data_IF_227894803030
#
_entry.id   IF_227894803030
#
_cell.length_a   1.000
_cell.length_b   1.000
_cell.length_c   1.000
_cell.angle_alpha   90.00
_cell.angle_beta   90.00
_cell.angle_gamma   90.00
#
_symmetry.space_group_name_H-M   'P 1'
#
loop_
_entity.id
_entity.type
_entity.pdbx_description
1 polymer ?
#
# COMPACT_ATOMS: atom_id res chain seq x y z
N UNK A 1 22.03 17.94 53.67
CA UNK A 1 21.19 16.72 53.55
C UNK A 1 19.95 17.43 53.23
N UNK A 2 20.18 18.38 51.76
CA UNK A 2 18.84 18.75 51.14
C UNK A 2 18.34 18.96 49.99
N UNK A 3 19.37 18.13 48.58
CA UNK A 3 19.10 18.50 47.65
C UNK A 3 18.41 16.92 46.59
N UNK A 4 17.87 16.26 47.54
CA UNK A 4 17.61 14.92 46.72
C UNK A 4 15.99 14.68 46.67
N UNK A 5 15.43 15.42 47.23
CA UNK A 5 13.72 15.70 47.39
C UNK A 5 13.01 16.44 45.94
N UNK A 6 13.80 16.99 45.98
CA UNK A 6 13.04 17.54 44.55
C UNK A 6 13.21 16.71 43.31
N UNK A 7 13.58 16.18 43.26
CA UNK A 7 14.56 15.17 41.68
C UNK A 7 13.12 13.78 42.20
N UNK A 8 12.60 13.55 43.14
CA UNK A 8 11.89 12.33 43.55
C UNK A 8 10.59 12.56 42.77
N UNK A 9 9.73 13.54 42.38
CA UNK A 9 8.46 13.46 41.41
C UNK A 9 8.91 13.43 40.22
N UNK A 10 9.93 14.25 39.66
CA UNK A 10 10.28 13.91 38.25
C UNK A 10 11.15 12.65 38.11
N UNK A 11 11.38 12.03 38.86
CA UNK A 11 12.36 10.73 38.29
C UNK A 11 10.62 9.86 38.57
N UNK A 12 9.87 9.85 39.37
CA UNK A 12 8.61 9.10 39.45
C UNK A 12 7.75 9.17 38.04
N UNK A 13 7.98 10.32 37.13
CA UNK A 13 7.07 10.63 36.56
C UNK A 13 7.80 10.00 34.93
N UNK A 14 9.28 9.95 35.08
CA UNK A 14 10.18 9.76 34.12
C UNK A 14 10.25 7.93 34.10
N UNK A 15 10.07 7.03 35.11
CA UNK A 15 10.37 6.14 35.60
C UNK A 15 9.00 5.58 34.70
N UNK A 16 7.97 5.82 35.21
CA UNK A 16 6.59 5.86 34.98
C UNK A 16 6.05 6.14 33.40
N UNK A 17 6.76 7.12 32.79
CA UNK A 17 6.89 7.25 31.28
C UNK A 17 7.46 6.14 30.80
N UNK A 18 8.72 5.87 30.71
CA UNK A 18 10.07 4.92 30.59
C UNK A 18 9.37 3.68 30.59
N UNK A 19 8.68 2.86 31.48
CA UNK A 19 8.36 1.49 31.93
C UNK A 19 6.70 1.14 30.86
N UNK A 20 6.35 2.51 30.95
CA UNK A 20 4.82 2.62 29.82
C UNK A 20 5.63 2.19 28.50
N UNK A 21 6.51 3.04 27.94
CA UNK A 21 7.21 2.90 26.31
C UNK A 21 8.04 1.54 26.51
N UNK A 22 8.62 1.34 27.32
CA UNK A 22 9.07 -0.13 27.11
C UNK A 22 7.82 -1.36 27.05
N UNK A 23 6.80 -1.23 27.83
CA UNK A 23 6.08 -2.46 28.00
C UNK A 23 4.87 -1.86 26.88
N UNK A 24 4.76 -0.74 25.90
CA UNK A 24 4.06 -0.42 24.32
C UNK A 24 5.01 -1.41 23.33
N UNK A 25 6.39 -0.68 23.36
CA UNK A 25 7.65 -1.98 22.50
C UNK A 25 7.59 -3.13 23.07
N UNK A 26 7.30 -4.23 24.38
CA UNK A 26 7.35 -4.85 24.19
C UNK A 26 6.60 -5.90 23.45
N UNK A 27 4.73 -5.26 24.12
CA UNK A 27 3.67 -5.53 23.16
C UNK A 27 3.89 -5.59 21.71
N UNK A 28 4.11 -4.57 21.24
CA UNK A 28 3.69 -4.33 19.69
C UNK A 28 5.24 -4.50 18.80
N UNK A 29 5.64 -4.85 19.22
CA UNK A 29 7.30 -4.95 18.69
C UNK A 29 8.00 -6.32 18.81
N UNK A 30 7.59 -7.05 20.18
CA UNK A 30 8.03 -8.60 20.38
C UNK A 30 6.88 -9.06 20.48
N UNK A 31 6.30 -9.06 21.06
CA UNK A 31 4.93 -9.84 21.02
C UNK A 31 4.72 -9.70 19.81
N UNK A 32 4.05 -8.89 18.81
CA UNK A 32 3.21 -8.14 17.42
C UNK A 32 1.68 -8.28 18.34
N UNK A 33 1.39 -7.42 19.09
CA UNK A 33 0.12 -7.05 20.07
C UNK A 33 -0.56 -6.04 19.47
N UNK A 34 -1.76 -5.87 19.00
CA UNK A 34 -2.37 -4.59 19.01
C UNK A 34 -2.53 -3.95 20.10
N UNK A 35 -2.96 -2.56 20.02
CA UNK A 35 -3.69 -1.92 21.37
C UNK A 35 -5.16 -2.71 21.53
N UNK A 36 -5.70 -3.54 21.33
CA UNK A 36 -7.17 -4.46 21.12
C UNK A 36 -6.13 -5.34 22.02
N UNK A 37 -5.17 -6.14 21.81
CA UNK A 37 -4.78 -7.31 22.31
C UNK A 37 -4.66 -6.80 23.64
N UNK A 38 -4.09 -6.03 23.97
CA UNK A 38 -3.62 -5.30 25.32
C UNK A 38 -4.63 -5.03 26.10
N UNK A 39 -5.64 -4.53 25.37
CA UNK A 39 -7.07 -3.95 26.21
C UNK A 39 -7.64 -5.41 26.75
N UNK A 40 -7.64 -6.03 25.88
CA UNK A 40 -8.26 -7.97 26.31
C UNK A 40 -7.56 -8.14 27.49
N UNK A 41 -5.85 -8.35 27.15
CA UNK A 41 -4.97 -8.84 28.08
C UNK A 41 -5.57 -7.60 29.44
N UNK A 42 -6.06 -6.49 29.49
CA UNK A 42 -5.90 -5.92 30.95
C UNK A 42 -7.10 -6.41 31.48
N UNK A 43 -8.50 -6.70 30.64
CA UNK A 43 -10.07 -6.93 31.52
C UNK A 43 -9.19 -8.60 31.69
N UNK A 44 -8.97 -9.42 31.28
CA UNK A 44 -8.48 -10.93 31.62
C UNK A 44 -7.88 -10.72 33.05
N UNK A 45 -7.01 -9.83 33.03
CA UNK A 45 -6.04 -9.41 35.01
C UNK A 45 -7.27 -9.06 35.69
N UNK A 46 -7.89 -8.21 35.56
CA UNK A 46 -8.93 -7.68 35.89
C UNK A 46 -9.96 -8.44 36.13
N UNK A 47 -9.97 -9.57 36.17
CA UNK A 47 -11.09 -11.09 36.55
C UNK A 47 -12.45 -10.68 35.27
N UNK A 48 -12.27 -9.99 34.15
CA UNK A 48 -13.50 -9.65 33.57
C UNK A 48 -13.61 -10.23 32.20
N UNK A 49 -12.13 -11.05 32.24
CA UNK A 49 -11.95 -12.07 30.70
C UNK A 49 -13.44 -12.90 30.50
N UNK A 50 -13.74 -13.84 30.96
CA UNK A 50 -14.95 -14.51 31.34
C UNK A 50 -16.69 -13.49 31.11
N UNK A 51 -16.71 -12.39 31.27
CA UNK A 51 -17.59 -11.55 31.39
C UNK A 51 -18.46 -12.00 29.85
N UNK A 52 -20.05 -12.26 29.60
CA UNK A 52 -20.46 -12.35 28.22
C UNK A 52 -20.04 -11.12 27.81
N UNK A 53 -19.92 -9.85 28.39
CA UNK A 53 -19.43 -8.73 27.39
C UNK A 53 -18.25 -9.00 26.92
N UNK A 54 -17.44 -8.76 27.40
CA UNK A 54 -16.22 -9.26 27.36
C UNK A 54 -15.98 -10.28 25.77
N UNK A 55 -16.48 -11.32 26.22
CA UNK A 55 -16.40 -12.74 25.11
C UNK A 55 -17.25 -11.99 23.67
N UNK A 56 -18.61 -11.52 24.22
CA UNK A 56 -18.87 -10.82 22.71
C UNK A 56 -18.04 -9.96 22.25
N UNK A 57 -17.40 -8.43 22.88
CA UNK A 57 -16.61 -7.50 22.49
C UNK A 57 -15.49 -8.52 21.48
N UNK A 58 -14.93 -9.77 22.81
CA UNK A 58 -13.82 -10.30 21.76
C UNK A 58 -14.05 -11.14 20.06
N UNK A 59 -15.16 -11.77 20.28
CA UNK A 59 -15.67 -12.21 18.99
C UNK A 59 -16.74 -11.31 18.23
N UNK A 60 -16.81 -10.06 18.39
CA UNK A 60 -17.37 -9.11 17.19
C UNK A 60 -16.82 -8.80 15.95
N UNK A 61 -14.97 -8.96 15.76
CA UNK A 61 -14.93 -8.92 14.40
C UNK A 61 -15.06 -10.03 13.41
N UNK A 62 -14.80 -11.07 14.32
CA UNK A 62 -14.95 -12.43 13.55
C UNK A 62 -16.50 -12.79 13.14
N UNK A 63 -17.25 -12.11 13.84
CA UNK A 63 -19.05 -12.12 14.11
C UNK A 63 -19.56 -11.31 12.82
N UNK A 64 -18.76 -9.99 12.65
CA UNK A 64 -19.22 -8.68 11.99
C UNK A 64 -19.13 -9.53 10.24
N UNK A 65 -20.09 -8.93 9.51
CA UNK A 65 -20.49 -9.52 8.33
C UNK A 65 -19.42 -8.39 7.49
N UNK A 66 -17.95 -9.05 6.56
CA UNK A 66 -17.18 -7.86 6.33
C UNK A 66 -18.20 -7.61 4.70
N UNK A 67 -17.69 -5.75 4.89
CA UNK A 67 -17.71 -5.08 3.75
C UNK A 67 -16.54 -5.38 2.71
N UNK A 68 -16.73 -5.65 1.42
CA UNK A 68 -16.14 -5.65 0.32
C UNK A 68 -15.76 -4.26 -0.51
N UNK A 69 -14.11 -3.81 -0.30
CA UNK A 69 -13.76 -2.60 -0.72
C UNK A 69 -13.36 -3.01 -2.14
N UNK A 70 -14.30 -1.09 -2.89
CA UNK A 70 -13.80 -0.83 -4.52
C UNK A 70 -12.56 -0.35 -4.25
N UNK A 71 -11.99 0.00 -5.64
CA UNK A 71 -11.36 1.23 -5.34
C UNK A 71 -10.92 2.49 -5.12
N UNK A 72 -11.99 2.85 -4.62
CA UNK A 72 -12.69 3.96 -3.39
C UNK A 72 -13.75 3.37 -2.61
N UNK A 73 -14.03 3.55 -1.20
CA UNK A 73 -14.75 3.48 -0.40
C UNK A 73 -14.81 4.57 0.85
N UNK A 74 -16.36 5.23 0.98
CA UNK A 74 -16.29 5.81 2.03
C UNK A 74 -17.99 5.66 2.97
N UNK A 75 -17.22 5.06 4.12
CA UNK A 75 -18.45 4.71 5.15
C UNK A 75 -18.51 5.97 6.42
N UNK A 76 -19.47 6.18 6.50
CA UNK A 76 -19.99 6.55 8.03
C UNK A 76 -19.70 5.58 8.93
N UNK A 77 -19.55 5.98 10.30
CA UNK A 77 -19.15 4.96 11.41
C UNK A 77 -19.96 5.67 12.41
N UNK A 78 -21.01 4.89 13.22
CA UNK A 78 -21.94 5.27 13.95
C UNK A 78 -21.82 3.90 15.50
N UNK A 79 -20.71 4.32 16.15
CA UNK A 79 -20.96 3.31 17.28
C UNK A 79 -21.63 3.66 18.27
N UNK A 80 -22.84 2.92 18.57
CA UNK A 80 -23.20 3.73 20.10
C UNK A 80 -22.85 2.92 21.27
N UNK A 81 -22.59 3.37 22.52
CA UNK A 81 -22.29 2.64 23.80
C UNK A 81 -23.16 1.79 24.17
N UNK A 82 -24.50 1.27 23.63
CA UNK A 82 -24.96 0.10 24.53
C UNK A 82 -25.44 -0.91 23.38
N UNK A 83 -23.81 -0.34 22.28
CA UNK A 83 -23.85 -1.67 22.09
C UNK A 83 -22.51 -2.55 21.45
N UNK A 84 -22.09 -4.07 21.09
CA UNK A 84 -20.95 -4.45 21.30
C UNK A 84 -20.70 -5.07 19.65
N UNK A 85 -19.99 -3.86 18.70
CA UNK A 85 -19.73 -4.75 17.62
C UNK A 85 -18.32 -4.31 16.44
N UNK A 86 -18.14 -4.47 15.95
CA UNK A 86 -16.97 -4.34 15.08
C UNK A 86 -17.29 -3.71 13.60
N UNK A 87 -16.82 -3.25 12.68
CA UNK A 87 -16.90 -2.93 11.44
C UNK A 87 -15.74 -3.18 10.73
N UNK A 88 -15.97 -4.75 9.73
CA UNK A 88 -14.75 -5.13 8.75
C UNK A 88 -14.61 -4.93 7.59
N UNK A 89 -14.03 -4.35 6.95
CA UNK A 89 -13.80 -3.85 6.09
C UNK A 89 -12.84 -4.56 5.08
N UNK A 90 -12.84 -5.41 3.91
CA UNK A 90 -11.96 -6.06 3.29
C UNK A 90 -11.66 -5.90 1.87
N UNK A 91 -10.56 -5.96 1.58
CA UNK A 91 -10.22 -5.85 -0.01
C UNK A 91 -9.08 -6.90 -0.51
N UNK A 92 -9.03 -6.94 -1.49
CA UNK A 92 -7.65 -7.90 -2.43
C UNK A 92 -6.97 -6.97 -3.00
N UNK A 93 -5.56 -6.87 -2.92
CA UNK A 93 -4.56 -6.04 -3.12
C UNK A 93 -3.23 -6.73 -4.06
N UNK A 94 -2.84 -6.13 -4.97
CA UNK A 94 -1.86 -7.12 -6.11
C UNK A 94 -0.57 -6.22 -5.48
N UNK A 95 0.52 -6.63 -5.82
CA UNK A 95 2.13 -6.13 -5.65
C UNK A 95 2.08 -4.98 -6.56
N UNK A 96 2.31 -4.14 -6.22
CA UNK A 96 2.54 -2.38 -6.83
C UNK A 96 1.30 -1.73 -6.45
N UNK A 97 0.31 -1.98 -6.16
CA UNK A 97 -0.66 -1.06 -6.04
C UNK A 97 -0.66 -0.68 -4.26
N UNK A 98 -1.25 0.71 -4.22
CA UNK A 98 -1.03 1.27 -2.90
C UNK A 98 -2.27 1.51 -2.02
N UNK A 99 -2.36 1.01 -0.77
CA UNK A 99 -3.45 1.63 -0.07
C UNK A 99 -3.40 3.06 0.46
N UNK A 100 -4.52 3.20 0.41
CA UNK A 100 -4.55 4.93 1.09
C UNK A 100 -5.46 5.42 2.37
N UNK A 101 -5.94 5.44 3.14
CA UNK A 101 -6.88 5.79 3.81
C UNK A 101 -6.22 7.08 4.97
N UNK A 102 -8.15 7.51 5.14
CA UNK A 102 -8.74 9.09 6.43
C UNK A 102 -9.40 8.34 7.22
N UNK A 103 -8.84 8.47 8.57
CA UNK A 103 -10.26 7.93 9.52
C UNK A 103 -10.41 9.16 10.04
N UNK A 104 -11.66 9.47 10.36
CA UNK A 104 -11.58 10.93 11.16
C UNK A 104 -12.61 10.55 12.41
N UNK A 105 -12.32 11.58 13.39
CA UNK A 105 -13.52 10.92 14.11
C UNK A 105 -14.07 11.92 15.08
N UNK A 106 -15.26 12.46 15.70
CA UNK A 106 -16.16 13.29 16.10
C UNK A 106 -15.45 13.72 17.44
N UNK A 107 -15.12 14.67 18.22
CA UNK A 107 -14.63 15.45 19.58
C UNK A 107 -15.05 14.83 20.44
N UNK A 108 -16.42 13.85 20.84
CA UNK A 108 -16.72 13.08 21.72
C UNK A 108 -16.28 11.92 21.78
N UNK A 109 -15.53 11.58 20.24
CA UNK A 109 -15.34 10.09 20.47
C UNK A 109 -13.76 9.43 21.18
N UNK A 110 -13.69 8.60 21.86
CA UNK A 110 -12.45 8.23 22.61
C UNK A 110 -12.55 6.43 22.31
N UNK A 111 -11.37 6.68 22.52
CA UNK A 111 -10.87 4.31 22.66
C UNK A 111 -11.37 3.80 21.20
N UNK A 112 -11.61 3.94 20.15
CA UNK A 112 -11.16 3.21 18.87
C UNK A 112 -9.95 2.35 18.60
N UNK A 113 -10.31 1.05 18.66
CA UNK A 113 -9.27 0.83 18.07
C UNK A 113 -9.06 -0.16 16.76
N UNK A 114 -8.75 0.49 16.06
CA UNK A 114 -8.67 0.56 14.61
C UNK A 114 -7.30 -0.25 13.88
N UNK A 115 -7.36 -1.32 13.00
CA UNK A 115 -6.38 -2.10 12.52
C UNK A 115 -6.30 -2.37 10.79
N UNK A 116 -4.96 -1.98 10.17
CA UNK A 116 -5.26 -2.68 9.31
C UNK A 116 -4.16 -3.95 8.86
N UNK A 117 -4.71 -5.09 8.67
CA UNK A 117 -4.50 -6.51 8.89
C UNK A 117 -4.06 -7.18 7.24
N UNK A 118 -3.10 -8.02 7.37
CA UNK A 118 -2.89 -8.98 6.40
C UNK A 118 -3.08 -10.09 6.37
N UNK A 119 -3.93 -10.92 5.41
CA UNK A 119 -4.14 -12.12 5.28
C UNK A 119 -2.75 -13.23 5.50
N UNK A 120 -2.30 -13.72 5.99
CA UNK A 120 -1.40 -14.97 5.44
C UNK A 120 -2.16 -15.65 4.76
N UNK A 121 -1.39 -16.23 3.30
CA UNK A 121 -2.19 -16.95 2.81
C UNK A 121 -1.82 -18.64 3.07
N UNK A 122 -0.71 -18.47 3.75
CA UNK A 122 -0.20 -20.44 3.93
C UNK A 122 -0.81 -20.57 5.11
N UNK A 123 -1.39 -19.88 6.29
CA UNK A 123 -1.61 -20.24 7.48
C UNK A 123 -3.40 -19.82 7.26
N UNK A 124 -4.01 -19.02 6.34
CA UNK A 124 -5.46 -18.50 7.01
C UNK A 124 -5.44 -17.46 8.50
N UNK A 125 -4.75 -16.99 8.74
CA UNK A 125 -4.40 -16.24 9.30
C UNK A 125 -4.25 -14.70 9.41
N UNK A 126 -4.37 -13.83 10.36
CA UNK A 126 -4.69 -12.06 10.11
C UNK A 126 -3.48 -11.57 11.33
N UNK A 127 -2.71 -11.29 10.25
CA UNK A 127 -1.66 -10.59 10.90
C UNK A 127 -1.15 -8.29 10.49
N UNK A 128 -1.43 -8.09 11.81
CA UNK A 128 -1.41 -6.21 12.06
C UNK A 128 -0.25 -6.50 10.93
N UNK A 129 -0.82 -5.21 10.06
CA UNK A 129 0.16 -4.16 8.53
C UNK A 129 0.94 -3.38 9.74
N UNK A 130 -0.17 -2.29 10.20
CA UNK A 130 -0.21 -1.27 11.11
C UNK A 130 -1.68 -0.62 11.94
N UNK A 131 -1.48 0.08 12.82
CA UNK A 131 -2.99 0.86 13.38
C UNK A 131 -3.26 1.99 12.65
N UNK A 132 -4.31 1.92 12.66
CA UNK A 132 -5.29 3.22 11.90
C UNK A 132 -5.90 4.36 12.09
N UNK A 133 -4.70 5.42 12.86
CA UNK A 133 -5.05 6.19 13.49
C UNK A 133 -6.50 6.89 13.09
N UNK A 134 -7.13 7.73 14.07
CA UNK A 134 -8.57 8.49 13.71
C UNK A 134 -7.85 9.98 13.56
N UNK A 135 -6.52 10.54 13.36
CA UNK A 135 -6.48 11.76 13.44
C UNK A 135 -6.78 12.35 12.11
N UNK A 136 -7.49 12.03 10.87
CA UNK A 136 -7.81 12.90 9.90
C UNK A 136 -6.48 13.00 8.78
N UNK A 137 -5.92 12.51 9.27
CA UNK A 137 -4.40 12.98 8.35
C UNK A 137 -4.47 11.33 6.98
N UNK A 138 -3.81 11.29 5.73
CA UNK A 138 -3.56 10.24 5.13
C UNK A 138 -2.41 9.56 5.31
N UNK A 139 -2.61 8.20 5.80
CA UNK A 139 -1.60 7.28 5.32
C UNK A 139 -1.60 6.11 4.52
N UNK A 140 -0.71 5.90 4.10
CA UNK A 140 -0.31 5.03 2.95
C UNK A 140 0.19 3.85 3.57
N UNK A 141 0.06 2.66 2.58
CA UNK A 141 0.70 1.20 3.10
C UNK A 141 0.90 0.54 1.11
N UNK A 142 2.19 0.59 0.93
CA UNK A 142 2.88 -0.34 -0.63
C UNK A 142 2.30 -1.75 0.06
N UNK A 143 1.83 -1.84 -1.04
CA UNK A 143 1.51 -3.62 -0.81
C UNK A 143 2.88 -4.17 -1.90
N UNK A 144 3.41 -4.97 -1.07
CA UNK A 144 4.35 -6.03 -1.71
C UNK A 144 4.41 -7.36 -2.13
N UNK A 145 3.33 -8.00 -1.90
CA UNK A 145 2.85 -8.99 -2.49
C UNK A 145 0.96 -9.07 -2.40
N UNK A 146 0.80 -10.10 -3.69
CA UNK A 146 -0.47 -10.29 -3.37
C UNK A 146 -1.10 -11.11 -2.39
N UNK A 147 -2.26 -10.37 -1.46
CA UNK A 147 -3.14 -10.84 -0.32
C UNK A 147 -4.20 -9.90 -0.53
N UNK A 148 -5.02 -10.54 0.40
CA UNK A 148 -5.81 -10.17 1.10
C UNK A 148 -5.48 -8.92 2.69
N UNK A 149 -6.64 -8.01 2.35
CA UNK A 149 -6.79 -6.77 3.54
C UNK A 149 -7.99 -6.90 4.26
N UNK A 150 -7.56 -6.25 5.55
CA UNK A 150 -9.15 -5.57 6.29
C UNK A 150 -8.85 -4.63 7.24
N UNK A 151 -9.64 -3.94 7.30
CA UNK A 151 -10.14 -2.93 8.06
C UNK A 151 -10.27 -3.56 9.69
N UNK A 152 -9.89 -3.36 10.71
CA UNK A 152 -10.85 -4.09 11.73
C UNK A 152 -11.04 -2.43 12.16
N UNK A 153 -12.03 -2.25 12.70
CA UNK A 153 -12.42 -1.06 13.23
C UNK A 153 -13.74 -1.05 14.84
N UNK A 154 -13.23 -1.37 15.76
CA UNK A 154 -14.05 -1.38 17.46
C UNK A 154 -13.54 -0.61 18.18
N UNK A 155 -14.70 -0.06 18.80
CA UNK A 155 -14.52 1.14 19.72
C UNK A 155 -14.45 0.07 21.21
N UNK A 156 -13.57 0.59 22.21
CA UNK A 156 -13.48 0.08 23.84
C UNK A 156 -14.82 -0.32 24.15
N UNK A 157 -14.76 -1.48 25.05
CA UNK A 157 -16.51 -1.93 25.66
C UNK A 157 -17.07 -0.99 26.03
N UNK A 158 -17.96 -0.60 25.45
CA UNK A 158 -19.15 0.09 26.01
C UNK A 158 -18.74 2.00 25.08
N UNK A 159 -17.94 2.34 24.87
CA UNK A 159 -17.66 3.26 24.50
C UNK A 159 -17.96 3.92 22.99
N UNK A 160 -18.81 4.94 22.93
CA UNK A 160 -19.54 5.28 21.69
C UNK A 160 -17.88 5.96 20.64
N UNK A 161 -18.45 5.92 19.65
CA UNK A 161 -17.63 6.43 18.47
C UNK A 161 -18.28 6.44 17.30
N UNK A 162 -17.89 7.88 16.82
CA UNK A 162 -18.57 8.16 15.69
C UNK A 162 -17.02 9.03 14.98
N UNK A 163 -17.56 8.57 13.20
CA UNK A 163 -16.24 9.15 12.06
C UNK A 163 -16.50 9.36 10.73
N UNK A 164 -15.64 9.01 10.01
CA UNK A 164 -15.67 8.34 8.87
C UNK A 164 -14.22 7.88 8.21
N UNK A 165 -14.56 6.87 8.04
CA UNK A 165 -13.17 6.47 7.05
C UNK A 165 -13.85 6.49 5.46
N UNK A 166 -12.93 6.76 4.84
CA UNK A 166 -12.53 7.14 3.60
C UNK A 166 -11.26 6.08 3.11
N UNK A 167 -11.58 5.25 2.11
CA UNK A 167 -10.32 4.29 1.51
C UNK A 167 -10.08 4.58 0.32
N UNK A 168 -8.58 4.30 -0.47
CA UNK A 168 -8.71 4.29 -2.06
C UNK A 168 -7.74 3.30 -2.22
N UNK A 169 -7.28 2.41 -3.61
CA UNK A 169 -6.38 1.58 -3.83
C UNK A 169 -6.31 2.17 -5.01
N UNK A 170 -4.78 2.28 -5.59
CA UNK A 170 -4.70 2.24 -6.89
C UNK A 170 -2.90 1.99 -6.68
N UNK A 171 -2.21 2.51 -8.15
CA UNK A 171 -0.72 1.94 -8.33
C UNK A 171 0.12 3.06 -7.57
N UNK A 172 1.44 2.62 -7.32
CA UNK A 172 2.51 3.04 -6.79
C UNK A 172 3.00 4.43 -7.49
N UNK A 173 3.07 3.81 -8.99
CA UNK A 173 3.78 4.47 -9.93
C UNK A 173 3.22 5.46 -11.16
N UNK A 174 3.59 6.65 -11.46
CA UNK A 174 2.93 7.20 -12.55
C UNK A 174 3.14 6.41 -13.81
N UNK A 175 1.97 6.95 -14.44
CA UNK A 175 1.68 6.24 -16.08
C UNK A 175 3.07 6.42 -16.86
N UNK A 176 3.91 5.84 -17.44
CA UNK A 176 5.16 6.13 -18.30
C UNK A 176 4.80 7.38 -19.75
N UNK A 177 3.70 7.37 -19.95
CA UNK A 177 3.43 7.83 -20.98
C UNK A 177 2.58 9.04 -21.07
N UNK A 178 2.72 10.13 -21.22
CA UNK A 178 2.20 11.19 -21.16
C UNK A 178 0.50 10.88 -21.50
N UNK A 179 -0.12 11.57 -20.65
CA UNK A 179 -1.65 11.49 -21.20
C UNK A 179 -2.47 10.02 -21.37
N UNK A 180 -1.56 9.11 -21.54
CA UNK A 180 -2.31 7.69 -21.18
C UNK A 180 -3.10 7.20 -20.05
N UNK A 181 -3.66 6.07 -20.42
CA UNK A 181 -4.42 5.95 -19.22
C UNK A 181 -4.88 4.26 -19.20
N UNK A 182 -5.54 3.67 -18.46
CA UNK A 182 -5.53 2.40 -18.15
C UNK A 182 -6.19 1.98 -19.89
N UNK A 183 -7.05 2.37 -20.90
CA UNK A 183 -8.09 1.88 -21.61
C UNK A 183 -6.71 1.88 -22.83
N UNK A 184 -5.66 2.19 -22.54
CA UNK A 184 -4.23 2.81 -23.58
C UNK A 184 -3.65 1.37 -23.09
N UNK A 185 -3.74 0.52 -22.63
CA UNK A 185 -3.02 -0.39 -22.16
C UNK A 185 -3.69 -1.57 -22.92
N UNK A 186 -2.46 -1.92 -23.74
CA UNK A 186 -3.02 -3.46 -24.40
C UNK A 186 -1.56 -4.27 -24.26
N UNK A 187 -2.12 -5.93 -25.05
CA UNK A 187 -0.77 -6.94 -25.25
C UNK A 187 -0.29 -7.21 -23.51
N UNK A 188 -1.42 -7.66 -22.96
CA UNK A 188 -1.24 -7.70 -21.17
C UNK A 188 0.22 -8.85 -21.13
N UNK A 189 0.16 -8.68 -19.71
CA UNK A 189 1.88 -9.57 -19.30
C UNK A 189 1.02 -10.90 -19.48
N UNK A 190 1.97 -12.22 -19.61
CA UNK A 190 1.58 -13.09 -19.75
C UNK A 190 1.75 -13.60 -21.03
N UNK A 191 0.92 -13.15 -22.04
CA UNK A 191 0.27 -13.22 -22.89
C UNK A 191 1.44 -13.85 -24.00
N UNK A 192 1.12 -14.97 -24.80
CA UNK A 192 1.81 -15.85 -25.52
C UNK A 192 2.40 -14.60 -26.83
N UNK A 193 3.24 -15.00 -27.59
CA UNK A 193 4.51 -14.16 -28.27
C UNK A 193 4.95 -15.00 -29.35
N UNK A 194 5.00 -14.74 -30.62
CA UNK A 194 5.60 -15.40 -31.50
C UNK A 194 5.18 -16.86 -31.82
N UNK A 195 4.29 -16.99 -32.00
CA UNK A 195 3.69 -17.94 -32.14
C UNK A 195 3.12 -19.16 -30.83
N UNK A 196 4.04 -18.35 -29.49
CA UNK A 196 3.42 -19.36 -28.32
C UNK A 196 5.43 -19.51 -27.57
N UNK A 197 6.45 -18.89 -28.42
CA UNK A 197 7.69 -19.44 -28.21
C UNK A 197 8.16 -18.23 -26.99
N UNK A 198 7.49 -17.56 -26.61
CA UNK A 198 7.66 -16.76 -25.45
C UNK A 198 6.61 -15.95 -25.12
N UNK A 199 6.65 -15.69 -23.76
CA UNK A 199 5.86 -14.62 -22.80
C UNK A 199 5.97 -13.09 -23.21
N UNK A 200 4.93 -12.18 -23.04
CA UNK A 200 5.34 -10.94 -22.76
C UNK A 200 5.93 -10.90 -21.28
N UNK A 201 6.63 -10.04 -21.36
CA UNK A 201 7.49 -9.71 -20.23
C UNK A 201 7.20 -8.20 -19.71
N UNK A 202 5.60 -7.78 -20.21
CA UNK A 202 5.68 -6.65 -19.96
C UNK A 202 4.09 -6.12 -20.39
N UNK A 203 3.92 -4.66 -20.57
CA UNK A 203 2.60 -4.31 -20.86
C UNK A 203 3.06 -3.04 -22.25
N UNK A 204 2.34 -3.09 -23.24
CA UNK A 204 2.20 -2.23 -24.20
C UNK A 204 1.02 -1.21 -23.68
N UNK A 205 1.96 -0.23 -23.97
CA UNK A 205 1.03 1.53 -23.95
C UNK A 205 0.96 1.75 -25.28
N UNK A 206 -0.46 2.33 -26.01
CA UNK A 206 -0.28 2.43 -27.07
C UNK A 206 -0.73 3.93 -27.41
N UNK A 207 -0.25 4.88 -27.74
CA UNK A 207 0.15 6.40 -28.02
C UNK A 207 0.49 6.52 -29.54
N UNK A 208 -0.22 7.66 -29.94
CA UNK A 208 0.67 8.47 -30.83
C UNK A 208 2.55 8.46 -31.48
N UNK A 209 3.36 8.53 -32.44
CA UNK A 209 4.62 8.23 -32.34
C UNK A 209 4.78 9.36 -32.12
N UNK A 210 6.12 9.56 -31.41
CA UNK A 210 6.46 10.76 -30.70
C UNK A 210 5.91 11.48 -29.34
N UNK A 211 4.69 10.95 -29.26
CA UNK A 211 4.38 11.22 -27.41
C UNK A 211 5.75 10.69 -26.08
N UNK A 212 5.40 11.86 -25.63
CA UNK A 212 6.57 11.88 -24.23
C UNK A 212 6.59 10.66 -23.51
N UNK A 213 7.58 9.88 -23.61
CA UNK A 213 7.44 8.60 -22.62
C UNK A 213 8.44 9.11 -21.30
N UNK A 214 7.79 9.47 -19.74
CA UNK A 214 8.26 9.55 -18.46
C UNK A 214 8.94 8.61 -17.49
N UNK A 215 9.59 8.94 -17.00
CA UNK A 215 10.56 8.24 -15.77
C UNK A 215 9.41 8.02 -14.80
N UNK A 216 9.21 6.62 -14.19
CA UNK A 216 8.58 6.14 -13.35
C UNK A 216 8.63 6.83 -11.82
N UNK A 217 9.83 6.75 -12.09
CA UNK A 217 10.90 6.84 -10.22
C UNK A 217 11.77 7.58 -10.36
N UNK A 218 12.70 7.84 -9.38
CA UNK A 218 13.66 8.81 -9.78
C UNK A 218 14.95 7.70 -10.00
N UNK A 219 15.74 8.68 -10.84
CA UNK A 219 17.12 7.54 -10.98
C UNK A 219 17.83 7.96 -11.66
N UNK A 220 18.81 6.50 -12.11
CA UNK A 220 19.52 6.70 -13.79
C UNK A 220 19.02 5.91 -14.69
N UNK A 221 19.05 6.54 -16.35
CA UNK A 221 18.91 5.62 -17.38
C UNK A 221 20.14 5.27 -18.06
N UNK A 222 19.58 4.23 -18.49
CA UNK A 222 21.02 3.76 -19.33
C UNK A 222 20.12 3.14 -20.80
N UNK A 223 20.79 3.59 -21.58
CA UNK A 223 20.11 3.53 -23.55
C UNK A 223 20.67 2.01 -23.76
N UNK A 224 20.38 1.69 -24.84
CA UNK A 224 20.53 0.29 -25.58
C UNK A 224 19.95 0.41 -26.63
N UNK A 225 20.02 0.21 -28.22
CA UNK A 225 19.70 -0.24 -29.40
C UNK A 225 19.81 -1.28 -30.32
N UNK A 226 19.06 -2.23 -30.00
CA UNK A 226 19.41 -3.51 -30.83
C UNK A 226 18.26 -3.77 -30.41
N UNK A 227 18.29 -5.88 -30.81
CA UNK A 227 17.63 -6.86 -30.49
C UNK A 227 15.78 -6.59 -30.80
N UNK A 228 14.97 -7.14 -30.34
CA UNK A 228 14.06 -7.00 -29.72
C UNK A 228 13.37 -5.87 -30.08
N UNK A 229 13.60 -5.58 -28.72
CA UNK A 229 13.70 -4.02 -28.29
C UNK A 229 13.49 -2.74 -29.21
N UNK A 230 14.48 -2.46 -29.70
CA UNK A 230 14.75 -1.36 -30.57
C UNK A 230 15.48 -0.35 -29.70
N UNK A 231 15.29 0.78 -29.88
CA UNK A 231 15.88 1.92 -28.96
C UNK A 231 15.38 1.69 -27.40
N UNK A 232 15.59 1.63 -26.62
CA UNK A 232 15.23 1.11 -25.13
C UNK A 232 16.01 1.65 -23.79
N UNK A 233 15.50 2.35 -23.23
CA UNK A 233 15.81 2.96 -21.61
C UNK A 233 15.49 1.74 -20.71
N UNK A 234 17.03 1.34 -20.00
CA UNK A 234 16.35 1.07 -18.32
C UNK A 234 16.71 2.06 -17.68
N UNK A 235 15.95 2.22 -16.86
CA UNK A 235 15.80 3.14 -15.19
C UNK A 235 15.81 2.25 -14.28
N UNK A 236 17.12 2.84 -13.01
CA UNK A 236 16.79 2.03 -12.15
C UNK A 236 16.95 3.30 -10.80
N UNK A 237 16.29 3.16 -9.71
CA UNK A 237 16.14 3.50 -8.68
C UNK A 237 17.81 3.55 -7.47
N UNK A 238 18.08 2.20 -7.21
CA UNK A 238 19.05 1.57 -6.86
C UNK A 238 20.20 0.45 -7.72
N UNK A 239 20.76 0.14 -7.01
CA UNK A 239 21.59 -1.29 -7.19
C UNK A 239 21.08 -2.35 -7.27
N UNK A 240 20.07 -2.78 -6.27
CA UNK A 240 19.67 -3.85 -5.42
C UNK A 240 18.04 -4.00 -5.92
N UNK A 241 17.64 -2.76 -6.56
CA UNK A 241 16.15 -2.50 -6.44
C UNK A 241 15.35 -3.41 -8.01
N UNK A 242 14.26 -3.26 -8.67
CA UNK A 242 13.47 -3.44 -9.52
C UNK A 242 14.25 -2.29 -10.94
N UNK A 243 14.35 -2.81 -12.19
CA UNK A 243 14.65 -2.03 -13.11
C UNK A 243 13.10 -1.90 -14.27
N UNK A 244 13.20 -0.37 -14.68
CA UNK A 244 12.19 -0.61 -15.58
C UNK A 244 12.59 -0.20 -16.72
N UNK A 245 12.14 -0.75 -17.56
CA UNK A 245 12.58 -0.66 -19.66
C UNK A 245 11.13 -0.29 -19.86
N UNK A 246 12.26 0.38 -21.08
CA UNK A 246 11.01 1.36 -22.01
C UNK A 246 11.61 0.81 -23.36
N UNK A 247 10.98 0.57 -24.01
CA UNK A 247 11.48 -0.68 -25.28
C UNK A 247 10.56 0.12 -26.55
N UNK A 248 11.07 -0.12 -27.64
CA UNK A 248 10.36 0.16 -28.95
C UNK A 248 10.82 1.71 -29.11
N UNK A 249 11.47 2.64 -29.06
CA UNK A 249 11.39 4.03 -28.64
C UNK A 249 11.90 4.98 -29.65
N UNK A 250 11.16 6.23 -30.06
CA UNK A 250 11.88 6.76 -31.50
C UNK A 250 12.87 7.42 -31.32
N UNK A 251 12.77 8.22 -29.92
CA UNK A 251 14.31 9.21 -29.60
C UNK A 251 13.97 8.69 -27.69
N UNK A 252 15.66 8.99 -27.52
CA UNK A 252 16.19 9.13 -26.16
C UNK A 252 16.23 10.63 -26.03
N UNK A 253 15.55 11.55 -24.91
CA UNK A 253 15.63 12.54 -24.93
C UNK A 253 16.51 12.78 -23.49
N UNK A 254 16.69 12.14 -22.48
CA UNK A 254 17.90 12.34 -21.75
C UNK A 254 19.27 11.66 -22.42
N UNK A 255 20.39 12.16 -21.70
CA UNK A 255 21.07 11.64 -21.96
C UNK A 255 21.71 9.94 -21.31
N UNK A 256 22.70 9.32 -21.72
CA UNK A 256 23.11 7.86 -21.52
C UNK A 256 23.27 8.31 -19.82
N UNK A 257 22.82 7.36 -19.01
CA UNK A 257 23.30 7.34 -17.88
C UNK A 257 23.07 8.36 -17.14
N UNK A 258 22.58 9.80 -17.50
CA UNK A 258 21.75 10.94 -16.75
C UNK A 258 20.65 10.53 -15.55
N UNK A 259 20.97 11.23 -14.24
CA UNK A 259 19.67 11.26 -13.48
C UNK A 259 18.81 12.21 -13.88
N UNK A 260 17.61 11.50 -13.43
CA UNK A 260 16.33 11.61 -13.78
C UNK A 260 15.42 11.72 -12.50
N UNK A 261 14.31 12.80 -12.63
CA UNK A 261 13.29 12.48 -11.35
C UNK A 261 11.84 12.05 -12.24
N UNK A 262 11.05 11.34 -11.04
CA UNK A 262 9.75 10.94 -11.57
C UNK A 262 8.83 12.18 -12.15
N UNK A 263 8.71 11.61 -13.93
CA UNK A 263 8.05 12.27 -14.55
C UNK A 263 8.77 13.55 -15.57
N UNK A 264 10.03 12.80 -15.34
CA UNK A 264 10.98 13.76 -16.39
C UNK A 264 10.95 13.15 -17.71
N UNK A 265 10.99 14.08 -18.60
CA UNK A 265 10.85 12.94 -20.54
C UNK A 265 11.93 12.37 -20.60
N UNK A 266 12.11 10.93 -20.74
CA UNK A 266 13.53 10.24 -21.21
C UNK A 266 13.15 9.76 -22.71
N UNK A 267 12.36 9.64 -22.87
CA UNK A 267 11.83 9.29 -24.18
C UNK A 267 10.71 9.60 -25.16
N UNK A 268 10.76 9.32 -26.24
CA UNK A 268 9.46 9.33 -27.24
C UNK A 268 9.07 7.70 -27.70
N UNK A 269 7.73 7.86 -27.66
CA UNK A 269 6.96 6.54 -28.45
C UNK A 269 7.32 6.50 -29.64
N UNK A 270 7.33 5.09 -29.62
CA UNK A 270 7.51 4.93 -31.62
C UNK A 270 7.54 3.56 -32.02
N UNK A 271 8.13 2.96 -32.55
CA UNK A 271 7.82 1.75 -33.25
C UNK A 271 9.42 1.06 -33.38
N UNK A 272 10.19 1.18 -32.55
CA UNK A 272 11.53 0.57 -33.32
C UNK A 272 11.80 -0.81 -32.84
N UNK A 273 12.62 -1.94 -33.16
CA UNK A 273 13.06 -2.91 -33.11
C UNK A 273 11.83 -4.14 -33.63
N UNK A 274 11.26 -5.19 -32.57
CA UNK A 274 10.19 -6.16 -33.48
C UNK A 274 8.59 -5.56 -33.34
N UNK A 275 8.61 -4.38 -32.90
CA UNK A 275 7.22 -3.58 -32.99
C UNK A 275 7.21 -2.74 -34.68
N UNK A 276 8.06 -2.61 -35.36
CA UNK A 276 8.47 -2.07 -36.69
C UNK A 276 7.14 -2.74 -37.47
N UNK A 277 6.19 -1.84 -38.08
CA UNK A 277 5.32 -2.31 -39.39
C UNK A 277 4.29 -2.21 -38.03
N UNK A 278 4.10 -2.29 -36.91
CA UNK A 278 2.72 -2.22 -36.05
C UNK A 278 2.47 -0.97 -35.53
N UNK A 279 1.01 -0.74 -34.51
CA UNK A 279 0.72 0.54 -34.55
C UNK A 279 1.80 0.85 -33.44
N UNK A 280 2.32 2.23 -33.06
CA UNK A 280 3.38 2.63 -32.27
C UNK A 280 2.65 2.26 -30.90
N UNK A 281 3.84 1.91 -29.58
CA UNK A 281 3.44 1.80 -28.27
C UNK A 281 4.80 1.96 -27.60
N UNK A 282 4.84 2.11 -26.50
CA UNK A 282 5.77 1.85 -25.28
C UNK A 282 5.48 0.67 -25.18
N UNK A 283 6.52 -0.22 -24.95
CA UNK A 283 6.40 -1.45 -24.58
C UNK A 283 7.31 -1.03 -22.86
N UNK A 284 6.40 -1.02 -21.55
CA UNK A 284 6.93 -1.04 -20.46
C UNK A 284 7.14 -2.50 -19.55
N UNK A 285 7.94 -2.51 -18.94
CA UNK A 285 8.87 -4.17 -18.15
C UNK A 285 9.02 -3.58 -17.14
N UNK A 286 8.99 -4.20 -15.92
CA UNK A 286 9.65 -4.10 -14.60
C UNK A 286 10.22 -5.57 -14.10
N UNK A 287 11.67 -5.62 -14.34
CA UNK A 287 12.23 -6.52 -13.80
C UNK A 287 13.06 -6.61 -12.59
N UNK A 288 12.85 -7.59 -11.84
CA UNK A 288 13.34 -7.41 -10.27
C UNK A 288 14.34 -8.81 -10.87
N UNK A 289 15.03 -9.51 -9.20
CA UNK A 289 16.09 -10.79 -9.24
C UNK A 289 15.38 -11.69 -9.58
N UNK A 290 14.18 -12.03 -9.37
CA UNK A 290 13.08 -13.21 -9.32
C UNK A 290 12.46 -13.48 -10.93
N UNK A 291 12.66 -12.25 -11.68
CA UNK A 291 12.27 -12.12 -13.10
C UNK A 291 11.53 -10.80 -13.59
N UNK A 292 10.24 -10.75 -14.27
CA UNK A 292 9.62 -10.24 -14.91
C UNK A 292 8.41 -10.06 -13.69
N UNK A 293 7.94 -8.85 -13.81
CA UNK A 293 6.48 -8.57 -12.66
C UNK A 293 5.89 -8.13 -13.54
N UNK A 294 4.46 -8.01 -13.15
CA UNK A 294 2.93 -7.63 -13.87
C UNK A 294 3.48 -6.19 -13.73
N UNK A 295 3.70 -5.24 -14.63
CA UNK A 295 3.44 -3.58 -14.39
C UNK A 295 2.22 -2.97 -14.57
N UNK A 296 0.89 -3.53 -14.91
CA UNK A 296 -0.55 -3.29 -14.64
C UNK A 296 -0.62 -2.68 -13.35
N UNK A 297 -0.24 -3.76 -12.38
CA UNK A 297 -1.08 -3.17 -10.96
C UNK A 297 0.01 -1.74 -10.06
N UNK A 298 1.09 -1.98 -10.94
CA UNK A 298 1.94 -0.66 -10.57
C UNK A 298 1.57 0.80 -11.20
N UNK A 299 1.25 1.16 -11.98
CA UNK A 299 0.81 2.10 -13.30
C UNK A 299 -0.72 2.64 -13.19
N UNK A 300 -1.28 1.52 -12.23
CA UNK A 300 -3.23 1.94 -12.12
C UNK A 300 -2.80 3.46 -11.78
N UNK A 301 -3.90 4.49 -11.72
CA UNK A 301 -3.93 5.53 -11.21
C UNK A 301 -3.73 5.21 -9.55
N UNK A 302 -3.21 6.32 -9.15
CA UNK A 302 -2.68 6.54 -7.60
C UNK A 302 -3.98 6.48 -7.12
N UNK A 303 -3.71 5.98 -5.49
CA UNK A 303 -4.96 6.03 -4.86
C UNK A 303 -4.91 8.01 -4.16
N UNK A 304 -6.41 8.12 -4.88
CA UNK A 304 -6.71 9.23 -3.97
C UNK A 304 -8.40 9.44 -3.21
N UNK A 305 -7.96 10.17 -2.15
CA UNK A 305 -9.10 10.13 -1.30
C UNK A 305 -9.87 11.89 -1.75
N UNK A 306 -10.64 11.48 -2.43
CA UNK A 306 -11.82 12.98 -2.25
C UNK A 306 -12.60 12.97 -1.31
#
# INVERSE_FOLDING_TARGET
MLVALWAKPVWRAQAEHTSRLALSWLAHDVLGWSDRDIYAARLRLAGLGDTPSVQRWQAAPADATPVGLGARHSADLDFADDTIRAAVYTLAAERGQQLAWRLTSDETSAGLFATLERQDPAADTWSLVTAVAADGEIHRVDVDAKARYRFVLQPRLFEAFAGRLVTARGGQLGMPVAGAAARDIGGGFGVARDGGARRHEGIDIFAKAGTPVVAVVDGRVSHRNGGLGGKTIFLSSSLTGPRYYYAHLSAYTSDDGARVSAGDVIGRVGNTGNAAGGPPHLHFGIYSRGGAIDPAPFIAPRPALR
#
